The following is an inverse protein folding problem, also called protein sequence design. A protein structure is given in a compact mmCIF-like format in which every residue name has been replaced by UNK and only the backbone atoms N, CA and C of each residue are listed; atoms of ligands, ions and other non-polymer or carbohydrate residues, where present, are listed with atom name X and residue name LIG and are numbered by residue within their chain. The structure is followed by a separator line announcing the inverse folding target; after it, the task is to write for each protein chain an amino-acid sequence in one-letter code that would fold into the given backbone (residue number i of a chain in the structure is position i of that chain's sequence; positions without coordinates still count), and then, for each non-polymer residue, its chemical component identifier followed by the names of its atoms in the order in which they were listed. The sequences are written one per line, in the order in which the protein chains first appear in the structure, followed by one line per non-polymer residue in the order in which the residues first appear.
data_IF_877283719225
#
_entry.id   IF_877283719225
#
_cell.length_a   1.000
_cell.length_b   1.000
_cell.length_c   1.000
_cell.angle_alpha   90.00
_cell.angle_beta   90.00
_cell.angle_gamma   90.00
#
_symmetry.space_group_name_H-M   'P 1'
#
loop_
_entity.id
_entity.type
_entity.pdbx_description
1 polymer ?
2 polymer ?
#
# COMPACT_ATOMS: atom_id res chain seq x y z
N UNK A 1 16.83 0.68 -1.86
CA UNK A 1 15.69 -0.18 -1.54
C UNK A 1 14.44 0.66 -1.31
N UNK A 2 14.66 1.94 -1.07
CA UNK A 2 13.55 2.86 -0.84
C UNK A 2 12.72 2.99 -2.12
N UNK A 3 13.35 2.66 -3.24
CA UNK A 3 12.69 2.73 -4.52
C UNK A 3 11.70 1.58 -4.65
N UNK A 4 11.94 0.54 -3.86
CA UNK A 4 11.08 -0.64 -3.87
C UNK A 4 9.91 -0.42 -2.91
N UNK A 5 10.18 0.36 -1.87
CA UNK A 5 9.17 0.66 -0.87
C UNK A 5 8.11 1.59 -1.49
N UNK A 6 8.60 2.56 -2.26
CA UNK A 6 7.72 3.51 -2.90
C UNK A 6 7.00 2.86 -4.09
N UNK A 7 7.69 1.90 -4.70
CA UNK A 7 7.13 1.21 -5.84
C UNK A 7 5.98 0.31 -5.37
N UNK A 8 6.11 -0.19 -4.15
CA UNK A 8 5.10 -1.05 -3.58
C UNK A 8 3.82 -0.26 -3.31
N UNK A 9 4.00 1.04 -3.13
CA UNK A 9 2.86 1.92 -2.86
C UNK A 9 1.82 1.75 -3.97
N UNK A 10 2.30 1.74 -5.20
CA UNK A 10 1.44 1.59 -6.35
C UNK A 10 0.73 0.23 -6.27
N UNK A 11 1.39 -0.70 -5.60
CA UNK A 11 0.85 -2.04 -5.45
C UNK A 11 -0.44 -1.97 -4.63
N UNK A 12 -0.33 -1.38 -3.45
CA UNK A 12 -1.47 -1.25 -2.56
C UNK A 12 -2.46 -0.25 -3.17
N UNK A 13 -1.93 0.61 -4.03
CA UNK A 13 -2.75 1.61 -4.68
C UNK A 13 -3.66 0.96 -5.72
N UNK A 14 -3.11 -0.04 -6.41
CA UNK A 14 -3.86 -0.75 -7.43
C UNK A 14 -4.87 -1.68 -6.76
N UNK A 15 -4.47 -2.21 -5.61
CA UNK A 15 -5.33 -3.11 -4.86
C UNK A 15 -6.59 -2.39 -4.41
N UNK A 16 -6.41 -1.15 -3.97
CA UNK A 16 -7.53 -0.35 -3.52
C UNK A 16 -8.54 -0.17 -4.66
N UNK A 17 -8.02 -0.28 -5.88
CA UNK A 17 -8.86 -0.14 -7.06
C UNK A 17 -9.85 -1.30 -7.11
N UNK A 18 -9.48 -2.39 -6.46
CA UNK A 18 -10.33 -3.57 -6.42
C UNK A 18 -11.53 -3.29 -5.52
N UNK A 19 -11.32 -2.42 -4.56
CA UNK A 19 -12.37 -2.06 -3.62
C UNK A 19 -13.61 -1.62 -4.40
N UNK A 20 -13.36 -0.88 -5.48
CA UNK A 20 -14.44 -0.39 -6.32
C UNK A 20 -14.95 -1.50 -7.23
N UNK A 21 -14.03 -2.05 -8.02
CA UNK A 21 -14.38 -3.12 -8.94
C UNK A 21 -14.74 -4.37 -8.15
N UNK B 1 13.84 7.29 5.04
CA UNK B 1 13.90 6.10 5.88
C UNK B 1 13.10 4.99 5.23
N UNK B 2 13.61 3.77 5.39
CA UNK B 2 12.96 2.60 4.82
C UNK B 2 11.64 2.35 5.56
N UNK B 3 11.65 2.65 6.86
CA UNK B 3 10.47 2.46 7.67
C UNK B 3 9.41 3.47 7.27
N UNK B 4 9.88 4.62 6.79
CA UNK B 4 8.99 5.68 6.35
C UNK B 4 7.98 5.11 5.35
N UNK B 5 8.52 4.58 4.26
CA UNK B 5 7.68 4.01 3.21
C UNK B 5 7.00 2.75 3.76
N UNK B 6 7.79 1.94 4.44
CA UNK B 6 7.27 0.70 5.01
C UNK B 6 6.01 1.00 5.82
N UNK B 7 5.96 2.23 6.34
CA UNK B 7 4.81 2.65 7.12
C UNK B 7 3.64 3.02 6.21
N UNK B 8 3.94 3.80 5.19
CA UNK B 8 2.92 4.23 4.24
C UNK B 8 2.23 2.99 3.67
N UNK B 9 3.03 2.06 3.19
CA UNK B 9 2.50 0.84 2.62
C UNK B 9 1.73 0.07 3.68
N UNK B 10 2.18 0.23 4.93
CA UNK B 10 1.53 -0.45 6.04
C UNK B 10 0.14 0.14 6.25
N UNK B 11 -0.02 1.38 5.82
CA UNK B 11 -1.30 2.07 5.95
C UNK B 11 -2.23 1.62 4.82
N UNK B 12 -1.69 1.64 3.61
CA UNK B 12 -2.46 1.23 2.44
C UNK B 12 -2.80 -0.25 2.55
N UNK B 13 -1.91 -0.98 3.21
CA UNK B 13 -2.09 -2.42 3.38
C UNK B 13 -3.29 -2.66 4.30
N UNK B 14 -3.44 -1.76 5.28
CA UNK B 14 -4.53 -1.88 6.23
C UNK B 14 -5.81 -1.30 5.62
N UNK B 15 -5.64 -0.31 4.76
CA UNK B 15 -6.77 0.32 4.10
C UNK B 15 -7.46 -0.69 3.18
N UNK B 16 -6.66 -1.27 2.30
CA UNK B 16 -7.17 -2.24 1.36
C UNK B 16 -7.69 -3.47 2.12
N UNK B 17 -7.00 -3.78 3.21
CA UNK B 17 -7.38 -4.91 4.03
C UNK B 17 -8.77 -4.66 4.63
N UNK B 18 -9.07 -3.39 4.83
CA UNK B 18 -10.35 -3.00 5.39
C UNK B 18 -11.44 -3.22 4.34
N UNK B 19 -11.28 -2.53 3.22
CA UNK B 19 -12.24 -2.64 2.13
C UNK B 19 -12.38 -4.10 1.72
N UNK B 20 -11.27 -4.83 1.84
CA UNK B 20 -11.24 -6.23 1.47
C UNK B 20 -12.39 -6.96 2.20
N UNK B 21 -12.46 -6.73 3.50
CA UNK B 21 -13.48 -7.35 4.32
C UNK B 21 -14.53 -6.32 4.74
#
# INVERSE_FOLDING_TARGET
EIAALEKEIAALEKEIAALEK
KIAALKEKIAALKEKIAALKE
#
